data_IF_093957461987
#
_entry.id   IF_093957461987
#
_cell.length_a   1.000
_cell.length_b   1.000
_cell.length_c   1.000
_cell.angle_alpha   90.00
_cell.angle_beta   90.00
_cell.angle_gamma   90.00
#
_symmetry.space_group_name_H-M   'P 1'
#
loop_
_entity.id
_entity.type
_entity.pdbx_description
1 polymer ?
#
# COMPACT_ATOMS: atom_id res chain seq x y z
N UNK A 1 -23.43 -1.05 3.48
CA UNK A 1 -22.78 0.47 4.70
C UNK A 1 -21.35 -0.41 5.08
N UNK A 2 -21.63 -1.56 6.29
CA UNK A 2 -20.10 -2.81 6.54
C UNK A 2 -19.47 -2.74 6.10
N UNK A 3 -19.38 -2.89 4.51
CA UNK A 3 -17.91 -3.62 3.81
C UNK A 3 -17.50 -2.38 3.46
N UNK A 4 -17.84 -1.21 3.39
CA UNK A 4 -17.61 0.31 2.81
C UNK A 4 -17.16 0.74 4.19
N UNK A 5 -17.25 0.64 5.22
CA UNK A 5 -16.97 1.16 6.33
C UNK A 5 -15.74 0.17 6.75
N UNK A 6 -15.39 -0.95 6.78
CA UNK A 6 -14.43 -1.74 6.72
C UNK A 6 -13.48 -1.56 5.84
N UNK A 7 -13.51 -1.10 4.74
CA UNK A 7 -12.69 -0.77 4.04
C UNK A 7 -11.84 0.80 3.95
N UNK A 8 -12.80 1.49 4.32
CA UNK A 8 -12.39 3.00 4.85
C UNK A 8 -11.87 2.91 5.85
N UNK A 9 -12.13 2.30 7.18
CA UNK A 9 -11.35 2.12 8.31
C UNK A 9 -9.90 1.13 8.02
N UNK A 10 -9.21 0.18 6.98
CA UNK A 10 -8.56 -0.30 6.45
C UNK A 10 -7.34 0.73 6.15
N UNK A 11 -8.17 1.60 4.84
CA UNK A 11 -7.33 3.03 4.82
C UNK A 11 -6.84 3.26 5.44
N UNK A 12 -8.29 3.77 6.69
CA UNK A 12 -7.43 4.83 7.42
C UNK A 12 -6.41 4.01 8.66
N UNK A 13 -6.57 3.31 8.64
CA UNK A 13 -5.66 2.54 9.56
C UNK A 13 -4.10 2.65 8.88
N UNK A 14 -4.24 2.41 7.39
CA UNK A 14 -2.48 2.09 7.08
C UNK A 14 -2.24 3.94 6.72
N UNK A 15 -3.28 5.23 6.77
CA UNK A 15 -2.97 6.40 6.74
C UNK A 15 -2.61 6.47 8.33
N UNK A 16 -2.57 6.04 8.91
CA UNK A 16 -1.96 6.50 10.27
C UNK A 16 -1.16 6.29 10.67
N UNK A 17 -0.60 4.65 10.65
CA UNK A 17 0.40 3.70 10.29
C UNK A 17 1.68 4.78 9.33
N UNK A 18 1.17 5.33 8.43
CA UNK A 18 1.98 6.02 7.39
C UNK A 18 2.81 7.05 8.29
N UNK A 19 1.56 7.82 8.60
CA UNK A 19 1.62 9.14 9.40
C UNK A 19 2.66 8.94 10.76
N UNK A 20 2.43 8.04 11.55
CA UNK A 20 3.11 7.70 13.06
C UNK A 20 4.39 7.07 12.74
N UNK A 21 4.87 6.68 11.56
CA UNK A 21 5.88 5.91 11.04
C UNK A 21 6.65 7.32 10.37
N UNK A 22 6.68 7.89 9.56
CA UNK A 22 6.95 9.62 8.93
C UNK A 22 7.55 10.73 9.94
N UNK A 23 6.78 10.54 11.07
CA UNK A 23 6.17 11.40 12.02
C UNK A 23 7.45 10.77 13.03
N UNK A 24 7.47 9.91 13.45
CA UNK A 24 8.72 9.31 14.12
C UNK A 24 9.91 9.69 14.08
N UNK A 25 10.17 8.96 12.25
CA UNK A 25 11.72 8.88 11.87
C UNK A 25 11.78 10.68 11.19
N UNK A 26 11.53 11.76 11.41
CA UNK A 26 11.30 12.94 10.80
C UNK A 26 10.98 13.88 11.67
N UNK A 27 10.48 13.86 12.57
CA UNK A 27 9.88 14.54 13.99
C UNK A 27 8.95 15.87 13.72
N UNK A 28 8.37 15.48 12.51
CA UNK A 28 8.01 16.54 11.83
C UNK A 28 6.25 16.26 10.96
N UNK A 29 5.20 17.22 11.70
CA UNK A 29 4.08 16.78 11.26
C UNK A 29 4.12 17.42 9.90
N UNK A 30 4.39 18.26 9.59
CA UNK A 30 4.48 18.74 8.04
C UNK A 30 4.80 17.50 6.84
N UNK A 31 6.10 17.82 7.67
CA UNK A 31 7.03 15.70 6.08
C UNK A 31 5.98 14.36 6.48
N UNK A 32 5.65 13.97 7.66
CA UNK A 32 4.17 13.30 7.73
C UNK A 32 3.08 13.38 7.43
N UNK A 33 2.35 15.06 7.32
CA UNK A 33 1.16 15.25 6.67
C UNK A 33 1.29 15.40 5.16
N UNK A 34 2.35 15.34 4.31
CA UNK A 34 2.95 15.33 2.97
C UNK A 34 2.79 14.04 2.74
N UNK A 35 3.42 12.95 3.41
CA UNK A 35 3.67 11.81 3.08
C UNK A 35 2.37 11.47 2.75
N UNK A 36 1.39 11.27 4.13
CA UNK A 36 -0.01 10.74 3.80
C UNK A 36 -0.42 11.20 2.51
N UNK A 37 -0.47 12.96 1.76
CA UNK A 37 -1.24 13.17 0.91
C UNK A 37 -0.48 12.79 -0.58
N UNK A 38 0.87 13.33 -0.42
CA UNK A 38 1.59 12.68 -1.98
C UNK A 38 1.52 11.55 -2.55
N UNK A 39 1.70 10.50 -1.35
CA UNK A 39 2.19 8.74 -1.93
C UNK A 39 0.89 8.78 -2.46
N UNK A 40 -0.27 8.48 -1.75
CA UNK A 40 -1.30 8.37 -2.39
C UNK A 40 -2.29 8.68 -3.68
N UNK A 41 -1.65 10.21 -4.16
CA UNK A 41 -1.58 11.00 -5.07
C UNK A 41 -1.25 10.38 -6.17
N UNK A 42 0.20 10.19 -5.84
CA UNK A 42 1.29 9.27 -6.90
C UNK A 42 0.65 8.67 -7.13
N UNK A 43 0.07 7.44 -6.51
CA UNK A 43 0.15 5.87 -6.62
C UNK A 43 -1.52 5.89 -7.42
N UNK A 44 -2.06 6.84 -7.14
CA UNK A 44 -3.45 6.76 -8.15
C UNK A 44 -3.02 7.22 -9.62
N UNK A 45 -2.10 8.08 -9.92
CA UNK A 45 -1.97 8.15 -10.71
C UNK A 45 -1.11 7.23 -11.48
N UNK A 46 -0.01 6.54 -11.45
CA UNK A 46 0.37 5.61 -11.92
C UNK A 46 0.20 4.16 -11.89
N UNK A 47 -0.87 3.85 -10.95
CA UNK A 47 -0.81 2.68 -10.64
C UNK A 47 -1.76 1.82 -12.15
N UNK A 48 -2.87 3.03 -12.54
CA UNK A 48 -3.99 2.91 -13.87
C UNK A 48 -2.69 2.65 -15.20
N UNK A 49 -1.54 3.14 -14.80
CA UNK A 49 -0.76 2.75 -16.62
C UNK A 49 0.12 1.34 -16.30
N UNK A 50 0.16 1.34 -14.37
CA UNK A 50 1.31 -0.42 -14.64
C UNK A 50 0.13 -1.73 -14.50
N UNK A 51 -1.20 -1.41 -14.22
CA UNK A 51 -2.41 -2.31 -14.35
C UNK A 51 -2.52 -2.18 -16.19
N UNK A 52 -2.17 -1.32 -16.94
CA UNK A 52 -2.35 -1.44 -18.78
C UNK A 52 -1.52 -2.28 -18.97
N UNK A 53 -0.32 -1.84 -18.55
CA UNK A 53 1.05 -2.41 -19.24
C UNK A 53 0.96 -4.00 -18.89
N UNK A 54 0.42 -4.65 -17.60
CA UNK A 54 0.46 -6.11 -17.31
C UNK A 54 -1.12 -6.69 -17.88
N UNK A 55 -2.23 -5.95 -17.84
CA UNK A 55 -3.06 -6.29 -18.83
C UNK A 55 -2.85 -7.18 -20.24
N UNK A 56 -1.94 -5.53 -20.98
CA UNK A 56 -1.27 -6.03 -22.11
C UNK A 56 -0.56 -7.41 -22.47
N UNK A 57 0.62 -7.31 -21.24
CA UNK A 57 1.45 -8.90 -20.78
C UNK A 57 0.61 -10.38 -20.86
N UNK A 58 -0.23 -10.14 -20.37
CA UNK A 58 -1.09 -11.30 -20.26
C UNK A 58 -2.20 -11.67 -21.14
N UNK A 59 -2.41 -10.59 -22.03
CA UNK A 59 -3.52 -10.59 -23.40
C UNK A 59 -2.38 -11.67 -23.89
N UNK A 60 -0.84 -11.33 -24.28
CA UNK A 60 0.32 -11.71 -25.31
C UNK A 60 0.48 -12.87 -24.91
N UNK A 61 0.20 -13.68 -23.55
CA UNK A 61 0.81 -14.84 -22.86
C UNK A 61 -0.06 -16.05 -22.81
N UNK A 62 -1.08 -16.01 -23.58
CA UNK A 62 -1.93 -17.38 -23.54
C UNK A 62 -2.90 -18.11 -22.01
N UNK A 63 -3.26 -18.47 -22.19
CA UNK A 63 -3.89 -18.81 -20.62
C UNK A 63 -3.10 -20.48 -20.72
N UNK A 64 -2.43 -20.79 -20.39
CA UNK A 64 -1.23 -21.83 -20.51
C UNK A 64 0.05 -21.51 -18.60
N UNK A 65 -0.51 -21.72 -17.58
CA UNK A 65 0.22 -21.99 -16.45
C UNK A 65 1.48 -21.13 -16.32
N UNK A 66 1.43 -19.84 -16.72
CA UNK A 66 2.25 -18.87 -16.39
C UNK A 66 1.42 -17.37 -15.96
N UNK A 67 0.15 -17.27 -16.14
CA UNK A 67 -0.75 -16.71 -15.47
C UNK A 67 -0.81 -16.48 -13.66
N UNK A 68 -0.89 -17.58 -13.01
CA UNK A 68 0.16 -17.55 -11.80
C UNK A 68 1.41 -16.40 -11.37
N UNK A 69 2.35 -16.83 -12.01
CA UNK A 69 3.90 -16.41 -12.13
C UNK A 69 3.29 -14.45 -13.02
N UNK A 70 2.58 -14.43 -13.69
CA UNK A 70 2.01 -13.06 -14.01
C UNK A 70 1.82 -12.24 -13.26
N UNK A 71 0.42 -12.80 -12.65
CA UNK A 71 -0.08 -12.12 -11.08
C UNK A 71 0.76 -11.88 -10.43
N UNK A 72 1.74 -12.85 -9.98
CA UNK A 72 2.38 -12.79 -9.09
C UNK A 72 3.43 -11.37 -9.05
N UNK A 73 3.73 -11.80 -10.11
CA UNK A 73 4.86 -10.67 -10.59
C UNK A 73 4.23 -9.04 -10.67
N UNK A 74 2.70 -9.03 -11.24
CA UNK A 74 2.05 -7.99 -10.86
C UNK A 74 2.16 -7.32 -9.37
N UNK A 75 1.89 -7.98 -8.63
CA UNK A 75 1.48 -7.76 -7.38
C UNK A 75 3.13 -7.35 -6.62
N UNK A 76 3.72 -8.18 -7.18
CA UNK A 76 5.16 -7.65 -6.78
C UNK A 76 5.46 -6.52 -7.52
N UNK A 77 5.55 -6.77 -8.60
CA UNK A 77 5.83 -5.17 -9.27
C UNK A 77 5.10 -4.07 -8.90
N UNK A 78 3.58 -4.04 -8.56
CA UNK A 78 2.83 -3.18 -7.72
C UNK A 78 3.24 -3.13 -6.57
N UNK A 79 3.56 -3.52 -5.56
CA UNK A 79 4.19 -3.64 -4.69
C UNK A 79 5.55 -2.41 -4.24
N UNK A 80 6.29 -2.80 -5.53
CA UNK A 80 7.57 -2.27 -5.26
C UNK A 80 7.50 -0.96 -6.10
N UNK A 81 6.78 -0.61 -6.95
CA UNK A 81 6.14 0.92 -7.39
C UNK A 81 5.78 1.42 -5.96
N UNK A 82 5.01 1.09 -5.33
CA UNK A 82 4.73 2.28 -3.84
C UNK A 82 5.83 2.13 -3.16
N UNK A 83 6.55 1.39 -3.07
CA UNK A 83 7.78 1.24 -1.58
C UNK A 83 8.87 2.33 -2.78
N UNK A 84 9.02 2.17 -3.89
CA UNK A 84 9.35 3.46 -4.95
C UNK A 84 9.06 4.92 -4.51
N UNK A 85 7.74 5.07 -4.81
CA UNK A 85 7.24 6.34 -4.71
C UNK A 85 7.87 6.92 -3.60
N UNK A 86 7.44 5.65 -1.99
CA UNK A 86 7.61 5.63 -0.46
C UNK A 86 8.77 6.67 -0.29
N UNK A 87 10.14 5.80 -0.57
CA UNK A 87 11.02 6.09 -0.83
C UNK A 87 11.18 7.48 -1.58
N UNK A 88 10.99 7.55 -2.40
CA UNK A 88 11.65 8.82 -3.67
C UNK A 88 10.75 10.07 -2.86
N UNK A 89 9.39 10.12 -2.10
CA UNK A 89 9.18 11.12 -1.71
C UNK A 89 9.30 11.41 -0.31
N UNK A 90 10.30 10.56 0.37
CA UNK A 90 10.48 10.43 2.12
C UNK A 90 12.31 11.19 1.25
N UNK A 91 12.88 11.03 0.47
CA UNK A 91 14.49 11.07 -0.05
C UNK A 91 13.90 12.94 -0.34
N UNK A 92 13.08 12.89 -0.97
CA UNK A 92 12.66 14.33 -1.85
C UNK A 92 12.56 15.25 -0.58
N UNK A 93 11.86 14.77 0.39
CA UNK A 93 10.89 15.35 1.68
C UNK A 93 12.22 16.19 2.71
N UNK A 94 12.97 14.76 2.95
CA UNK A 94 14.26 15.10 4.20
C UNK A 94 15.98 14.96 3.52
N UNK A 95 15.77 14.68 2.11
CA UNK A 95 17.02 14.44 1.93
C UNK A 95 17.91 13.52 1.61
N UNK A 96 17.57 12.52 3.11
CA UNK A 96 18.09 11.21 3.90
C UNK A 96 17.58 10.03 2.87
N UNK A 97 18.35 9.22 1.77
CA UNK A 97 18.39 8.10 1.10
C UNK A 97 18.24 7.01 2.63
N UNK A 98 18.09 6.82 3.91
CA UNK A 98 18.30 6.01 4.91
C UNK A 98 16.76 6.23 5.50
N UNK A 99 16.62 7.66 5.87
CA UNK A 99 15.35 7.73 6.14
C UNK A 99 13.86 7.41 5.05
N UNK A 100 14.27 7.53 3.51
CA UNK A 100 13.60 6.76 2.20
C UNK A 100 13.56 5.38 2.26
N UNK A 101 14.33 5.11 2.77
CA UNK A 101 14.65 3.32 2.64
C UNK A 101 14.00 2.59 3.82
N UNK A 102 14.35 3.07 5.18
CA UNK A 102 13.15 2.96 6.17
C UNK A 102 11.77 3.16 5.85
N UNK A 103 11.08 4.03 5.86
CA UNK A 103 9.91 4.28 4.95
C UNK A 103 9.14 3.35 3.92
N UNK A 104 10.43 3.13 3.17
CA UNK A 104 9.80 2.06 1.86
C UNK A 104 9.35 0.34 2.64
N UNK A 105 10.20 0.22 3.53
CA UNK A 105 9.78 -1.33 4.33
C UNK A 105 9.25 -1.06 5.47
N UNK A 106 9.34 -0.27 6.21
CA UNK A 106 8.56 -0.05 7.62
C UNK A 106 7.14 -0.36 7.23
N UNK A 107 6.72 0.76 6.54
CA UNK A 107 5.49 0.62 6.12
C UNK A 107 4.61 -1.23 6.19
N UNK A 108 4.81 -1.54 4.57
CA UNK A 108 4.72 -2.72 4.34
C UNK A 108 4.39 -3.73 5.30
N UNK A 109 5.71 -3.61 6.11
CA UNK A 109 6.04 -4.45 7.44
C UNK A 109 4.40 -4.43 8.60
N UNK A 110 4.72 -3.02 8.95
CA UNK A 110 3.60 -2.27 9.90
C UNK A 110 2.50 -3.05 9.47
N UNK A 111 1.75 -2.50 7.87
CA UNK A 111 1.16 -3.04 7.67
C UNK A 111 0.24 -4.55 7.50
N UNK A 112 1.69 -5.54 7.05
CA UNK A 112 1.32 -6.90 7.09
C UNK A 112 0.98 -7.17 8.56
N UNK A 113 1.23 -6.91 9.90
CA UNK A 113 1.32 -7.13 11.42
C UNK A 113 -0.04 -6.47 11.45
N UNK A 114 -0.52 -5.53 11.30
CA UNK A 114 -1.68 -4.64 11.69
C UNK A 114 -3.12 -4.70 11.01
N UNK A 115 -3.04 -4.81 10.14
CA UNK A 115 -4.01 -5.06 9.18
C UNK A 115 -4.71 -6.61 9.75
N UNK A 116 -3.89 -7.33 9.50
CA UNK A 116 -5.06 -8.85 10.06
C UNK A 116 -5.03 -8.71 11.29
N UNK A 117 -4.55 -8.36 12.41
CA UNK A 117 -5.34 -7.72 13.41
C UNK A 117 -6.94 -6.49 13.35
N UNK A 118 -6.56 -5.69 12.73
CA UNK A 118 -7.90 -4.85 12.55
C UNK A 118 -8.38 -5.70 12.16
N UNK A 119 -8.59 -6.56 10.81
CA UNK A 119 -9.57 -7.52 10.24
C UNK A 119 -10.04 -8.27 11.09
N UNK A 120 -9.20 -9.07 12.18
CA UNK A 120 -10.22 -10.09 13.37
C UNK A 120 -10.61 -9.19 14.17
N UNK A 121 -10.28 -8.00 14.60
CA UNK A 121 -11.14 -6.88 15.26
C UNK A 121 -12.53 -6.55 14.76
N UNK A 122 -12.51 -6.54 13.60
CA UNK A 122 -13.74 -6.17 12.89
C UNK A 122 -14.57 -7.70 12.55
N UNK A 123 -14.07 -8.83 12.23
CA UNK A 123 -14.99 -9.77 12.23
C UNK A 123 -15.36 -10.04 14.02
N UNK A 124 -14.58 -9.84 14.86
CA UNK A 124 -15.32 -9.93 16.11
C UNK A 124 -16.14 -9.41 16.82
N UNK A 125 -16.66 -8.06 16.23
CA UNK A 125 -17.50 -6.83 16.27
C UNK A 125 -18.48 -7.43 15.45
N UNK A 126 -18.89 -8.28 14.75
CA UNK A 126 -20.37 -8.93 14.14
C UNK A 126 -20.48 -9.14 12.61
N UNK A 127 -19.54 -8.97 11.82
CA UNK A 127 -19.35 -8.95 10.79
C UNK A 127 -19.42 -10.42 10.00
N UNK A 128 -20.05 -11.42 10.44
CA UNK A 128 -20.14 -12.86 9.89
C UNK A 128 -20.40 -12.73 8.58
N UNK A 129 -20.49 -11.84 7.21
CA UNK A 129 -20.70 -12.05 6.22
C UNK A 129 -19.19 -11.77 5.11
N UNK A 130 -18.32 -11.73 5.48
CA UNK A 130 -17.10 -11.69 3.93
C UNK A 130 -16.68 -13.14 4.30
N UNK A 131 -16.37 -14.25 4.87
CA UNK A 131 -15.90 -15.99 4.90
C UNK A 131 -16.31 -16.20 3.18
N UNK A 132 -17.48 -16.12 2.16
CA UNK A 132 -17.90 -16.47 1.41
C UNK A 132 -18.31 -15.41 0.08
N UNK A 133 -17.09 -14.84 -0.67
CA UNK A 133 -16.92 -14.81 -2.12
C UNK A 133 -15.89 -14.82 -2.41
#
# INVERSE_FOLDING_TARGET
MAAAAKKLSQVGTHMAIAFVIAYSVTGSIVFGGLAIIVEPVINVVLLPFHEKMWARARLDRGAAHGGLALLAGEKVSQASLHAGVAFAVMYAATGSAVLGGVAAILEPVCNVILLPLHDRAWDALGTRQFAAV
#
